data_IF_902201114011
#
_entry.id   IF_902201114011
#
_cell.length_a   1.000
_cell.length_b   1.000
_cell.length_c   1.000
_cell.angle_alpha   90.00
_cell.angle_beta   90.00
_cell.angle_gamma   90.00
#
_symmetry.space_group_name_H-M   'P 1'
#
loop_
_entity.id
_entity.type
_entity.pdbx_description
1 polymer ?
#
# COMPACT_ATOMS: atom_id res chain seq x y z
N UNK A 1 3.37 -20.02 -10.16
CA UNK A 1 2.00 -19.73 -9.47
C UNK A 1 1.60 -18.29 -10.22
N UNK A 2 0.32 -17.54 -10.38
CA UNK A 2 -0.14 -15.75 -10.69
C UNK A 2 0.86 -15.15 -9.37
N UNK A 3 1.62 -14.09 -9.41
CA UNK A 3 2.06 -13.37 -8.67
C UNK A 3 0.91 -12.20 -8.50
N UNK A 4 0.33 -11.71 -6.58
CA UNK A 4 -0.48 -11.59 -6.56
C UNK A 4 -0.51 -10.30 -5.63
N UNK A 5 -1.21 -9.18 -5.74
CA UNK A 5 -0.67 -7.92 -4.88
C UNK A 5 -1.94 -7.63 -3.96
N UNK A 6 -1.77 -7.46 -2.52
CA UNK A 6 -2.80 -6.22 -1.76
C UNK A 6 -1.80 -4.94 -1.92
N UNK A 7 -2.87 -4.39 -2.61
CA UNK A 7 -2.99 -2.94 -3.21
C UNK A 7 -3.27 -2.34 -2.10
N UNK A 8 -2.39 -0.79 -2.05
CA UNK A 8 -2.39 0.16 -0.55
C UNK A 8 -2.10 1.36 -1.33
N UNK A 9 -2.95 2.13 -2.05
CA UNK A 9 -2.99 3.51 -2.75
C UNK A 9 -2.51 4.06 -1.92
N UNK A 10 -1.67 5.12 -2.18
CA UNK A 10 -0.77 6.34 -1.59
C UNK A 10 -0.89 7.18 -2.47
N UNK A 11 -1.96 8.56 -2.44
CA UNK A 11 -2.05 9.78 -2.92
C UNK A 11 -1.01 10.40 -2.95
N UNK A 12 -0.83 11.20 -4.11
CA UNK A 12 0.20 12.10 -4.53
C UNK A 12 0.47 13.01 -3.80
N UNK A 13 1.08 13.39 -2.47
CA UNK A 13 1.01 14.57 -1.59
C UNK A 13 0.83 15.96 -1.62
N UNK A 14 1.35 16.13 -3.22
CA UNK A 14 1.53 17.86 -3.40
C UNK A 14 2.36 17.60 -4.87
N UNK A 15 2.14 17.22 -5.85
CA UNK A 15 3.28 17.78 -7.03
C UNK A 15 2.15 19.09 -7.45
N UNK A 16 2.76 20.30 -7.65
CA UNK A 16 2.52 21.44 -7.90
C UNK A 16 2.26 21.61 -9.77
N UNK A 17 3.04 20.57 -10.39
CA UNK A 17 2.55 20.71 -11.66
C UNK A 17 1.72 19.09 -12.02
N UNK A 18 0.59 19.60 -12.38
CA UNK A 18 0.08 18.74 -13.14
C UNK A 18 0.29 18.01 -14.21
N UNK A 19 1.09 17.08 -14.05
CA UNK A 19 1.30 16.06 -15.20
C UNK A 19 0.64 15.34 -16.03
N UNK A 20 0.53 15.83 -17.07
CA UNK A 20 -0.46 15.04 -18.26
C UNK A 20 -0.74 14.09 -17.60
N UNK A 21 0.07 13.21 -17.43
CA UNK A 21 -0.13 11.52 -16.69
C UNK A 21 -0.12 11.07 -15.23
N UNK A 22 -0.94 12.68 -14.80
CA UNK A 22 -1.04 12.50 -13.56
C UNK A 22 -2.43 13.21 -13.16
N UNK A 23 -3.35 12.82 -13.53
CA UNK A 23 -4.55 13.68 -13.01
C UNK A 23 -5.28 12.56 -12.04
N UNK A 24 -4.56 12.56 -10.88
CA UNK A 24 -5.07 11.93 -10.01
C UNK A 24 -6.14 12.10 -9.28
N UNK A 25 -6.80 13.27 -9.09
CA UNK A 25 -7.64 14.07 -8.63
C UNK A 25 -8.99 13.58 -9.26
N UNK A 26 -8.77 13.00 -10.14
CA UNK A 26 -10.02 12.53 -11.20
C UNK A 26 -10.23 10.53 -11.50
N UNK A 27 -9.12 10.51 -11.05
CA UNK A 27 -8.86 8.37 -11.04
C UNK A 27 -8.65 7.58 -9.57
N UNK A 28 -8.24 8.21 -8.71
CA UNK A 28 -8.32 7.46 -7.32
C UNK A 28 -9.28 7.23 -6.55
N UNK A 29 -10.41 8.62 -6.59
CA UNK A 29 -11.58 8.50 -5.39
C UNK A 29 -11.02 8.55 -3.94
N UNK A 30 -9.77 8.93 -3.90
CA UNK A 30 -8.68 8.61 -2.64
C UNK A 30 -8.34 10.26 -2.63
N UNK A 31 -9.10 11.36 -2.25
CA UNK A 31 -8.75 12.80 -1.74
C UNK A 31 -7.12 12.80 -0.46
N UNK A 32 -7.70 11.25 0.29
CA UNK A 32 -7.14 11.46 1.75
C UNK A 32 -5.68 10.16 1.81
N UNK A 33 -4.50 10.24 2.10
CA UNK A 33 -3.70 9.15 2.49
C UNK A 33 -3.96 8.16 3.59
N UNK A 34 -4.11 6.73 2.75
CA UNK A 34 -5.15 5.84 3.89
C UNK A 34 -3.67 6.30 5.56
N UNK A 35 -4.22 5.87 6.20
CA UNK A 35 -3.61 5.43 8.05
C UNK A 35 -3.23 4.44 7.96
N UNK A 36 -2.14 4.05 9.00
CA UNK A 36 -1.82 3.20 9.07
C UNK A 36 -2.38 1.63 9.62
N UNK A 37 -3.75 2.54 10.31
CA UNK A 37 -5.01 1.31 10.62
C UNK A 37 -5.99 1.17 10.10
N UNK A 38 -6.04 1.92 8.51
CA UNK A 38 -6.64 1.53 7.63
C UNK A 38 -5.56 0.36 6.43
N UNK A 39 -4.63 0.69 6.54
CA UNK A 39 -3.99 -0.47 5.96
C UNK A 39 -3.38 -1.72 6.30
N UNK A 40 -3.49 -1.56 8.15
CA UNK A 40 -3.68 -2.39 8.75
C UNK A 40 -5.13 -3.39 8.37
N UNK A 41 -5.80 -3.01 8.55
CA UNK A 41 -7.47 -3.19 8.46
C UNK A 41 -7.24 -4.01 6.91
N UNK A 42 -7.05 -3.59 5.74
CA UNK A 42 -6.88 -4.11 4.74
C UNK A 42 -6.08 -5.36 5.08
N UNK A 43 -4.97 -5.15 5.00
CA UNK A 43 -3.95 -6.11 5.34
C UNK A 43 -4.44 -7.65 6.20
N UNK A 44 -5.13 -7.33 7.18
CA UNK A 44 -5.58 -7.86 7.93
C UNK A 44 -7.04 -8.71 7.64
N UNK A 45 -8.19 -8.30 6.88
CA UNK A 45 -8.85 -8.46 5.85
C UNK A 45 -8.45 -9.46 4.72
N UNK A 46 -7.42 -9.60 4.17
CA UNK A 46 -7.03 -9.99 2.72
C UNK A 46 -6.07 -11.25 3.66
N UNK A 47 -5.81 -11.25 5.02
CA UNK A 47 -5.11 -12.22 5.43
C UNK A 47 -5.84 -13.30 5.80
N UNK A 48 -6.99 -12.77 6.58
CA UNK A 48 -8.02 -13.93 7.03
C UNK A 48 -8.61 -14.47 5.88
N UNK A 49 -9.20 -13.67 4.47
CA UNK A 49 -9.95 -14.31 3.49
C UNK A 49 -9.23 -15.15 2.64
N UNK A 50 -7.50 -14.89 2.48
CA UNK A 50 -7.03 -15.37 1.29
C UNK A 50 -6.56 -16.96 2.00
N UNK A 51 -7.39 -18.31 1.09
CA UNK A 51 -6.75 -19.38 1.43
C UNK A 51 -5.17 -20.22 0.93
N UNK A 52 -4.54 -19.19 0.01
CA UNK A 52 -2.95 -19.21 -0.54
C UNK A 52 -2.53 -17.92 -0.36
N UNK A 53 -1.64 -17.89 -0.01
CA UNK A 53 -0.99 -16.42 0.19
C UNK A 53 0.69 -16.38 -0.34
N UNK A 54 0.28 -17.90 -0.45
CA UNK A 54 2.01 -17.86 -1.92
C UNK A 54 2.03 -17.01 -2.56
N UNK A 55 3.15 -16.34 -3.10
CA UNK A 55 3.54 -15.35 -4.19
C UNK A 55 2.89 -14.08 -4.36
N UNK A 56 2.31 -13.69 -2.91
CA UNK A 56 1.32 -12.21 -2.32
C UNK A 56 2.00 -11.37 -2.14
N UNK A 57 2.50 -10.08 -2.26
CA UNK A 57 2.98 -8.74 -1.88
C UNK A 57 2.13 -8.12 -1.71
N UNK A 58 2.50 -7.25 0.00
CA UNK A 58 1.95 -5.86 -0.13
C UNK A 58 2.34 -4.95 -0.93
N UNK A 59 1.64 -4.34 -1.66
CA UNK A 59 2.30 -2.96 -2.77
C UNK A 59 1.64 -1.56 -2.60
N UNK A 60 2.55 -0.85 -2.10
CA UNK A 60 2.14 0.60 -2.27
C UNK A 60 2.36 1.36 -3.43
N UNK A 61 1.70 1.66 -4.13
CA UNK A 61 1.26 2.33 -4.90
C UNK A 61 0.87 3.67 -4.92
N UNK A 62 1.26 4.46 -6.23
CA UNK A 62 0.48 5.71 -6.48
C UNK A 62 1.63 7.01 -6.41
N UNK A 63 1.91 7.60 -5.64
CA UNK A 63 3.18 8.67 -5.62
C UNK A 63 4.06 8.21 -5.25
N UNK A 64 5.70 9.09 -5.23
CA UNK A 64 6.77 8.18 -4.25
C UNK A 64 6.51 8.09 -3.41
N UNK A 65 6.40 6.60 -2.79
CA UNK A 65 6.91 6.31 -1.45
C UNK A 65 7.37 6.92 -0.44
N UNK A 66 9.06 6.90 -0.90
CA UNK A 66 9.87 6.93 -0.36
C UNK A 66 10.04 8.73 -0.23
N UNK A 67 8.98 9.54 -0.57
CA UNK A 67 9.09 10.77 -0.34
C UNK A 67 7.58 11.71 -0.04
N UNK A 68 7.31 10.55 0.23
CA UNK A 68 6.51 10.75 2.13
C UNK A 68 6.93 11.12 3.29
N UNK A 69 5.82 12.04 4.25
CA UNK A 69 7.20 11.91 5.34
C UNK A 69 7.24 10.82 5.95
N UNK A 70 8.72 10.75 6.38
CA UNK A 70 9.83 10.00 7.03
C UNK A 70 8.51 9.13 8.48
N UNK A 71 8.39 9.47 9.44
CA UNK A 71 7.23 8.61 10.10
C UNK A 71 6.33 8.36 9.78
N UNK A 72 5.59 8.81 8.83
CA UNK A 72 4.12 8.54 8.01
C UNK A 72 4.88 7.22 7.76
N UNK A 73 6.12 6.83 6.49
CA UNK A 73 6.58 5.80 5.80
C UNK A 73 6.49 4.96 6.96
N UNK A 74 7.17 4.68 7.70
CA UNK A 74 7.84 4.26 8.85
C UNK A 74 6.43 3.58 9.43
N UNK A 75 5.34 4.43 10.04
CA UNK A 75 3.97 3.83 10.15
C UNK A 75 3.91 2.86 9.19
N UNK A 76 3.70 2.99 7.93
CA UNK A 76 3.02 2.31 6.69
C UNK A 76 4.18 1.11 7.30
N UNK A 77 5.29 0.75 6.98
CA UNK A 77 5.93 -0.58 6.76
C UNK A 77 5.79 -0.98 8.06
N UNK A 78 5.82 -0.62 9.36
CA UNK A 78 5.26 -1.38 10.81
C UNK A 78 4.11 -1.94 10.88
N UNK A 79 2.84 -1.32 10.36
CA UNK A 79 1.62 -1.85 10.41
C UNK A 79 1.58 -3.17 9.72
N UNK A 80 2.43 -3.20 8.87
CA UNK A 80 2.22 -4.66 7.79
C UNK A 80 3.08 -5.77 8.41
N UNK A 81 4.16 -5.49 9.16
CA UNK A 81 4.49 -6.50 9.80
C UNK A 81 4.44 -7.67 10.09
N UNK A 82 3.81 -7.78 11.02
CA UNK A 82 3.04 -8.95 11.53
C UNK A 82 2.03 -9.74 10.19
N UNK A 83 2.02 -9.40 9.07
CA UNK A 83 1.60 -10.27 8.12
C UNK A 83 2.45 -10.82 7.25
N UNK A 84 4.10 -10.84 7.72
CA UNK A 84 5.03 -10.95 6.41
C UNK A 84 5.89 -11.63 7.67
N UNK A 85 5.37 -13.28 7.78
CA UNK A 85 5.27 -14.10 8.50
C UNK A 85 5.56 -15.62 7.43
N UNK A 86 6.01 -16.70 8.48
CA UNK A 86 5.82 -17.91 8.03
C UNK A 86 4.39 -18.06 7.49
N UNK A 87 4.29 -18.81 6.49
CA UNK A 87 2.84 -18.95 5.90
C UNK A 87 2.15 -17.46 5.54
N UNK A 88 2.84 -16.31 5.81
CA UNK A 88 1.59 -15.32 5.82
C UNK A 88 2.40 -14.13 4.27
N UNK A 89 2.66 -13.46 4.04
CA UNK A 89 2.82 -12.67 2.77
C UNK A 89 4.14 -12.49 2.39
N UNK A 90 4.80 -12.49 1.62
CA UNK A 90 6.28 -12.90 0.90
C UNK A 90 7.01 -11.38 1.42
N UNK A 91 5.80 -10.53 1.48
CA UNK A 91 6.77 -9.26 1.24
C UNK A 91 6.25 -7.41 1.54
N UNK A 92 7.40 -6.76 0.79
CA UNK A 92 6.40 -5.41 0.85
C UNK A 92 7.09 -4.65 -0.56
N UNK A 93 6.29 -4.53 -1.38
CA UNK A 93 6.50 -3.88 -2.48
C UNK A 93 6.13 -2.68 -2.32
N UNK A 94 7.49 -1.77 -3.42
CA UNK A 94 7.28 -0.10 -2.97
C UNK A 94 7.64 0.33 -4.43
#
# INVERSE_FOLDING_TARGET
MAHKNISVFIPHAGCPNMCSFCNQNKISGAEKAPSADEVYSICRNQFENMPDRSNTEIAFFGGSFTAIPYDYMISLLECVQPFICENGFDGIRI
#
